data_IF_196875528511
#
_entry.id   IF_196875528511
#
_cell.length_a   1.000
_cell.length_b   1.000
_cell.length_c   1.000
_cell.angle_alpha   90.00
_cell.angle_beta   90.00
_cell.angle_gamma   90.00
#
_symmetry.space_group_name_H-M   'P 1'
#
loop_
_entity.id
_entity.type
_entity.pdbx_description
1 polymer ?
#
# COMPACT_ATOMS: atom_id res chain seq x y z
N UNK A 1 -4.16 -36.30 -5.67
CA UNK A 1 -5.58 -35.34 -5.27
C UNK A 1 -5.58 -33.86 -5.81
N UNK A 2 -5.82 -33.35 -7.26
CA UNK A 2 -5.04 -32.56 -7.66
C UNK A 2 -5.87 -31.14 -7.21
N UNK A 3 -4.65 -29.96 -6.82
CA UNK A 3 -4.76 -28.62 -6.45
C UNK A 3 -5.45 -27.88 -8.26
N UNK A 4 -6.55 -27.84 -7.50
CA UNK A 4 -7.60 -27.24 -8.65
C UNK A 4 -7.08 -25.63 -8.66
N UNK A 5 -5.60 -25.26 -9.28
CA UNK A 5 -5.66 -23.82 -9.15
C UNK A 5 -6.71 -22.80 -10.45
N UNK A 6 -7.71 -22.76 -9.33
CA UNK A 6 -8.75 -21.73 -9.90
C UNK A 6 -8.02 -20.60 -10.63
N UNK A 7 -7.29 -21.08 -12.31
CA UNK A 7 -7.48 -19.75 -13.42
C UNK A 7 -8.45 -19.16 -13.87
N UNK A 8 -8.54 -18.18 -13.20
CA UNK A 8 -9.67 -16.98 -13.58
C UNK A 8 -8.97 -16.68 -15.42
N UNK A 9 -10.06 -16.71 -16.32
CA UNK A 9 -9.38 -16.97 -17.63
C UNK A 9 -8.73 -15.62 -17.83
N UNK A 10 -7.42 -15.54 -18.69
CA UNK A 10 -7.21 -14.64 -19.42
C UNK A 10 -7.90 -13.41 -19.76
N UNK A 11 -8.99 -13.40 -19.61
CA UNK A 11 -9.95 -12.18 -20.03
C UNK A 11 -10.48 -11.50 -19.37
N UNK A 12 -10.89 -12.77 -17.95
CA UNK A 12 -11.10 -11.90 -16.65
C UNK A 12 -10.53 -11.27 -16.24
N UNK A 13 -8.36 -11.35 -16.35
CA UNK A 13 -8.17 -10.67 -15.70
C UNK A 13 -7.51 -9.14 -16.30
N UNK A 14 -7.68 -8.79 -17.55
CA UNK A 14 -7.32 -7.86 -18.02
C UNK A 14 -8.40 -6.37 -18.16
N UNK A 15 -9.23 -6.39 -17.24
CA UNK A 15 -10.18 -5.20 -16.48
C UNK A 15 -9.62 -5.32 -14.78
N UNK A 16 -8.77 -5.88 -14.42
CA UNK A 16 -8.77 -5.78 -12.25
C UNK A 16 -7.23 -5.19 -12.48
N UNK A 17 -7.38 -4.11 -12.16
CA UNK A 17 -6.09 -3.17 -12.35
C UNK A 17 -6.46 -2.70 -10.93
N UNK A 18 -4.82 -2.59 -10.29
CA UNK A 18 -4.32 -2.05 -9.30
C UNK A 18 -3.48 -0.74 -9.31
N UNK A 19 -3.67 0.16 -7.99
CA UNK A 19 -2.21 0.92 -8.53
C UNK A 19 -2.09 0.38 -6.73
N UNK A 20 -0.79 0.48 -6.75
CA UNK A 20 -0.03 0.42 -5.16
C UNK A 20 0.98 1.75 -4.83
N UNK A 21 0.18 2.14 -3.81
CA UNK A 21 1.49 3.41 -3.01
C UNK A 21 2.58 2.49 -2.02
N UNK A 22 3.59 3.57 -2.26
CA UNK A 22 4.70 3.36 -1.29
C UNK A 22 5.29 4.55 -0.59
N UNK A 23 5.81 4.44 -0.08
CA UNK A 23 6.55 5.70 0.69
C UNK A 23 7.26 5.80 2.13
N UNK A 24 8.09 5.84 2.08
CA UNK A 24 8.68 6.28 3.74
C UNK A 24 8.12 7.04 4.70
N UNK A 25 7.85 7.18 6.11
CA UNK A 25 7.27 7.61 6.80
C UNK A 25 7.60 9.65 6.62
N UNK A 26 6.00 9.73 6.69
CA UNK A 26 6.64 11.44 6.37
C UNK A 26 6.77 12.14 4.78
N UNK A 27 6.75 11.16 4.09
CA UNK A 27 7.10 11.70 2.50
C UNK A 27 5.44 11.91 1.65
N UNK A 28 4.38 11.81 2.81
CA UNK A 28 3.35 12.49 2.71
C UNK A 28 2.11 11.83 1.28
N UNK A 29 2.72 10.69 1.48
CA UNK A 29 1.37 9.47 1.29
C UNK A 29 -0.08 9.30 1.40
N UNK A 30 -0.19 9.59 2.54
CA UNK A 30 -1.96 9.62 2.72
C UNK A 30 -2.57 11.04 2.21
N UNK A 31 -2.12 11.60 2.09
CA UNK A 31 -2.53 13.13 1.60
C UNK A 31 -2.16 12.71 0.22
N UNK A 32 -2.10 11.94 -0.75
CA UNK A 32 -1.66 12.16 -2.54
C UNK A 32 -2.60 11.10 -2.44
N UNK A 33 -2.83 10.00 -1.80
CA UNK A 33 -3.77 8.47 -1.79
C UNK A 33 -5.01 9.29 -1.94
N UNK A 34 -5.25 10.11 -0.52
CA UNK A 34 -6.77 10.92 -0.25
C UNK A 34 -7.40 11.17 -1.78
N UNK A 35 -5.82 12.21 -2.02
CA UNK A 35 -6.19 12.88 -3.56
C UNK A 35 -7.19 12.00 -4.47
N UNK A 36 -6.15 11.38 -4.55
CA UNK A 36 -6.60 10.74 -6.05
C UNK A 36 -7.99 9.74 -6.04
N UNK A 37 -8.61 9.22 -4.41
CA UNK A 37 -9.70 8.50 -4.12
C UNK A 37 -10.65 9.78 -4.13
N UNK A 38 -10.28 11.02 -4.03
CA UNK A 38 -11.04 11.95 -4.06
C UNK A 38 -11.73 11.74 -5.62
N UNK A 39 -10.68 11.96 -6.34
CA UNK A 39 -11.55 12.49 -7.72
C UNK A 39 -11.66 11.12 -8.56
N UNK A 40 -11.65 10.09 -8.12
CA UNK A 40 -12.07 8.49 -8.55
C UNK A 40 -12.86 7.71 -7.76
N UNK A 41 -14.26 7.92 -8.13
CA UNK A 41 -15.16 6.96 -7.52
C UNK A 41 -15.05 6.03 -7.83
N UNK A 42 -14.40 5.24 -8.93
CA UNK A 42 -13.90 3.72 -9.45
C UNK A 42 -12.69 3.24 -8.53
N UNK A 43 -12.23 3.95 -8.57
CA UNK A 43 -10.72 3.43 -7.47
C UNK A 43 -11.29 3.07 -5.63
N UNK A 44 -10.84 2.23 -5.41
CA UNK A 44 -11.53 1.93 -4.07
C UNK A 44 -10.10 1.47 -3.13
N UNK A 45 -10.31 1.80 -1.44
CA UNK A 45 -8.86 1.35 -0.63
C UNK A 45 -9.09 0.24 -0.68
N UNK A 46 -8.08 -0.85 -0.38
CA UNK A 46 -8.20 -1.97 -0.09
C UNK A 46 -7.82 -2.03 1.77
N UNK A 47 -8.78 -2.32 2.60
CA UNK A 47 -8.47 -2.64 3.65
C UNK A 47 -7.81 -3.75 3.81
N UNK A 48 -6.23 -3.58 4.82
CA UNK A 48 -5.40 -4.49 4.85
C UNK A 48 -5.75 -5.41 6.57
N UNK A 49 -5.62 -6.69 6.70
CA UNK A 49 -5.80 -7.34 8.04
C UNK A 49 -4.46 -7.68 8.51
N UNK A 50 -4.93 -7.24 9.96
CA UNK A 50 -3.49 -7.23 10.89
C UNK A 50 -3.73 -8.41 12.41
N UNK A 51 -2.71 -8.93 12.74
CA UNK A 51 -3.16 -9.29 14.40
C UNK A 51 -2.61 -8.61 15.48
N UNK A 52 -2.69 -6.85 15.22
CA UNK A 52 -2.18 -6.32 16.16
C UNK A 52 -3.83 -5.57 17.07
N UNK A 53 -3.43 -5.15 18.02
CA UNK A 53 -4.99 -4.86 18.30
C UNK A 53 -5.40 -3.32 18.08
N UNK A 54 -6.25 -3.28 18.14
CA UNK A 54 -6.95 -1.88 17.50
C UNK A 54 -6.61 -0.89 18.24
N UNK A 55 -6.49 0.53 17.95
CA UNK A 55 -5.49 1.58 18.51
C UNK A 55 -6.79 2.58 18.30
N UNK A 56 -7.00 3.34 19.72
CA UNK A 56 -7.81 4.16 20.00
C UNK A 56 -9.29 4.18 19.36
N UNK A 57 -9.66 4.66 18.39
CA UNK A 57 -11.06 4.58 17.85
C UNK A 57 -11.58 3.85 16.25
N UNK A 58 -9.89 2.99 15.91
CA UNK A 58 -10.10 1.75 15.03
C UNK A 58 -10.94 0.96 15.00
N UNK A 59 -11.57 0.63 14.03
CA UNK A 59 -12.71 -0.38 13.76
C UNK A 59 -12.32 -1.34 12.78
N UNK A 60 -12.85 -2.55 13.26
CA UNK A 60 -12.58 -3.72 12.45
C UNK A 60 -13.86 -3.60 10.96
N UNK A 61 -12.65 -3.87 9.79
CA UNK A 61 -13.44 -3.63 8.91
C UNK A 61 -13.28 -1.95 8.03
N UNK A 62 -12.48 -1.21 9.03
CA UNK A 62 -13.04 0.59 8.44
C UNK A 62 -11.56 0.56 8.62
N UNK A 63 -10.61 0.23 9.64
CA UNK A 63 -9.19 0.70 9.02
C UNK A 63 -8.00 -0.37 9.24
N UNK A 64 -8.65 -1.39 9.65
CA UNK A 64 -8.06 -2.78 9.38
C UNK A 64 -9.42 -3.92 9.71
N UNK A 65 -8.88 -4.96 8.86
CA UNK A 65 -9.28 -6.50 9.86
C UNK A 65 -8.76 -7.01 10.40
N UNK A 66 -9.20 -6.94 12.22
CA UNK A 66 -8.34 -7.18 13.08
C UNK A 66 -8.85 -8.04 13.08
N UNK A 67 -7.80 -9.14 13.56
CA UNK A 67 -7.60 -10.60 13.70
C UNK A 67 -6.79 -11.10 14.99
N UNK A 68 -6.92 -12.28 16.00
CA UNK A 68 -5.76 -12.78 16.97
C UNK A 68 -4.54 -13.12 16.13
N UNK A 69 -4.11 -13.33 16.43
CA UNK A 69 -2.43 -13.82 15.89
C UNK A 69 -2.60 -15.45 15.51
N UNK A 70 -3.42 -16.31 16.22
CA UNK A 70 -3.45 -17.70 16.14
C UNK A 70 -5.03 -17.81 14.93
N UNK A 71 -5.70 -16.72 14.79
CA UNK A 71 -6.52 -16.84 13.52
C UNK A 71 -5.44 -16.31 12.07
N UNK A 72 -4.64 -15.09 12.45
CA UNK A 72 -3.97 -15.11 11.39
C UNK A 72 -3.18 -16.30 11.03
N UNK A 73 -3.00 -16.90 11.77
CA UNK A 73 -1.87 -18.24 11.54
C UNK A 73 -2.37 -19.41 10.96
N UNK A 74 -4.27 -18.97 10.74
CA UNK A 74 -4.71 -20.49 10.67
C UNK A 74 -5.28 -20.17 9.29
N UNK A 75 -5.41 -18.74 9.00
CA UNK A 75 -5.75 -18.26 7.47
C UNK A 75 -4.60 -17.86 6.66
N UNK A 76 -3.22 -17.65 7.33
CA UNK A 76 -2.11 -18.08 6.53
C UNK A 76 -2.35 -19.71 5.90
N UNK A 77 -2.44 -20.54 6.89
CA UNK A 77 -2.40 -21.77 6.26
C UNK A 77 -3.57 -22.58 5.43
N UNK A 78 -5.07 -21.78 5.41
CA UNK A 78 -6.17 -21.75 4.79
C UNK A 78 -5.69 -21.03 3.43
N UNK A 79 -4.87 -20.27 3.03
CA UNK A 79 -4.70 -19.99 1.85
C UNK A 79 -5.36 -18.18 1.62
N UNK A 80 -6.15 -17.68 2.65
CA UNK A 80 -6.73 -16.44 3.00
C UNK A 80 -6.10 -15.16 2.16
N UNK A 81 -4.72 -15.21 1.82
CA UNK A 81 -3.74 -13.92 1.72
C UNK A 81 -3.41 -13.78 0.42
N UNK A 82 -3.89 -12.70 -0.07
CA UNK A 82 -2.71 -12.86 -1.23
C UNK A 82 -0.97 -12.52 -1.09
N UNK A 83 -0.70 -11.26 0.05
CA UNK A 83 0.21 -11.60 0.69
C UNK A 83 0.37 -11.37 2.09
N UNK A 84 1.19 -11.54 3.28
CA UNK A 84 1.34 -11.57 4.33
C UNK A 84 2.83 -11.66 4.96
N UNK A 85 3.13 -10.41 5.58
CA UNK A 85 4.03 -10.19 6.27
C UNK A 85 3.89 -9.97 7.82
N UNK A 86 4.94 -10.96 8.64
CA UNK A 86 5.38 -10.82 10.06
C UNK A 86 6.48 -9.54 10.51
N UNK A 87 6.01 -8.17 10.59
CA UNK A 87 7.07 -7.37 10.89
C UNK A 87 7.38 -7.48 12.33
N UNK A 88 6.64 -7.82 13.18
CA UNK A 88 7.70 -7.95 14.15
C UNK A 88 7.04 -9.80 15.25
N UNK A 89 7.85 -10.04 15.88
CA UNK A 89 7.09 -11.69 16.61
C UNK A 89 5.60 -11.25 16.81
N UNK A 90 4.83 -12.12 16.08
CA UNK A 90 3.46 -12.17 16.62
C UNK A 90 2.26 -11.14 15.90
N UNK A 91 2.89 -9.96 15.40
CA UNK A 91 2.48 -8.93 14.82
C UNK A 91 2.69 -8.96 13.28
N UNK A 92 1.49 -9.68 11.96
CA UNK A 92 1.44 -9.88 11.14
C UNK A 92 0.23 -9.01 10.32
N UNK A 93 0.44 -8.33 9.27
CA UNK A 93 -0.06 -7.90 8.17
C UNK A 93 -0.38 -8.24 7.42
N UNK A 94 -1.32 -8.51 6.32
CA UNK A 94 -1.54 -9.12 5.22
C UNK A 94 -2.80 -8.33 4.57
N UNK A 95 -2.87 -8.73 2.77
CA UNK A 95 -4.07 -8.34 1.89
C UNK A 95 -5.60 -9.62 2.08
N UNK A 96 -6.08 -9.52 2.29
CA UNK A 96 -7.12 -10.57 2.19
C UNK A 96 -7.70 -10.85 0.49
N UNK A 97 -7.66 -11.97 0.12
CA UNK A 97 -8.01 -12.47 -1.00
C UNK A 97 -9.23 -12.29 -1.01
N UNK A 98 -10.19 -12.39 -0.19
CA UNK A 98 -12.14 -11.59 -0.23
C UNK A 98 -12.05 -9.98 -0.43
N UNK A 99 -11.11 -9.88 -0.08
CA UNK A 99 -11.34 -7.75 0.04
C UNK A 99 -11.09 -7.96 -1.20
N UNK A 100 -10.00 -8.22 -2.20
CA UNK A 100 -9.87 -7.90 -3.45
C UNK A 100 -10.74 -8.56 -4.59
N UNK A 101 -11.58 -9.83 -3.82
CA UNK A 101 -12.42 -10.01 -5.02
C UNK A 101 -13.46 -9.46 -4.90
N UNK A 102 -13.61 -8.75 -3.63
CA UNK A 102 -14.99 -7.77 -2.78
C UNK A 102 -14.84 -6.51 -3.78
N UNK A 103 -13.25 -5.88 -4.35
CA UNK A 103 -13.35 -4.61 -4.78
C UNK A 103 -13.53 -5.00 -6.22
N UNK A 104 -13.12 -6.14 -6.94
CA UNK A 104 -13.28 -6.37 -8.50
C UNK A 104 -14.50 -6.73 -8.88
N UNK A 105 -15.51 -7.50 -7.60
CA UNK A 105 -17.01 -7.66 -8.23
C UNK A 105 -17.93 -6.49 -8.59
N UNK A 106 -17.18 -5.17 -8.02
CA UNK A 106 -17.69 -4.29 -8.01
C UNK A 106 -17.28 -3.50 -9.62
N UNK A 107 -16.47 -4.35 -10.40
CA UNK A 107 -15.68 -3.04 -11.28
C UNK A 107 -14.90 -2.31 -10.65
N UNK A 108 -14.51 -2.08 -9.82
CA UNK A 108 -13.55 -0.70 -9.06
C UNK A 108 -12.16 -1.31 -9.38
N UNK A 109 -11.20 -0.46 -9.73
CA UNK A 109 -9.53 -0.69 -9.45
C UNK A 109 -9.22 -0.76 -7.77
N UNK A 110 -7.94 -1.15 -7.35
CA UNK A 110 -7.94 -1.34 -5.95
C UNK A 110 -6.93 -0.40 -6.10
N UNK A 111 -6.44 0.03 -4.76
CA UNK A 111 -5.56 1.24 -4.35
C UNK A 111 -4.88 0.14 -2.75
N UNK A 112 -3.86 0.26 -3.34
CA UNK A 112 -2.78 -0.11 -1.70
C UNK A 112 -2.48 0.82 -1.23
N UNK A 113 -2.33 0.57 -0.21
CA UNK A 113 -1.74 1.88 0.70
C UNK A 113 -0.45 0.97 1.41
N UNK A 114 0.60 0.51 1.35
CA UNK A 114 1.16 -0.39 2.06
C UNK A 114 2.80 -0.05 1.64
N UNK A 115 3.81 -0.57 2.84
CA UNK A 115 4.65 -0.27 2.53
C UNK A 115 5.83 -1.13 1.63
N UNK A 116 7.04 -0.46 1.88
CA UNK A 116 8.24 -0.20 0.51
C UNK A 116 8.11 -2.00 0.24
N UNK A 117 8.52 -3.19 1.45
CA UNK A 117 8.64 -4.44 0.87
C UNK A 117 6.73 -4.80 0.17
N UNK A 118 6.23 -4.94 0.97
CA UNK A 118 4.93 -5.30 0.74
C UNK A 118 4.26 -4.69 -1.20
N UNK A 119 5.00 -3.53 -0.94
CA UNK A 119 4.44 -2.88 -2.05
C UNK A 119 5.74 -3.59 -3.24
N UNK A 120 6.87 -4.05 -3.58
CA UNK A 120 7.31 -4.75 -4.04
C UNK A 120 6.49 -6.05 -4.33
N UNK A 121 6.30 -6.86 -2.83
CA UNK A 121 5.47 -8.18 -3.02
C UNK A 121 4.39 -8.01 -4.16
N UNK A 122 3.05 -7.30 -4.32
CA UNK A 122 2.06 -6.70 -4.99
C UNK A 122 2.34 -6.48 -6.40
N UNK A 123 3.52 -6.10 -6.52
CA UNK A 123 4.26 -5.69 -7.90
C UNK A 123 4.36 -7.29 -8.45
N UNK A 124 5.08 -7.87 -7.65
CA UNK A 124 5.10 -9.20 -8.42
C UNK A 124 4.13 -10.11 -8.36
N UNK A 125 2.85 -10.14 -7.46
CA UNK A 125 2.03 -10.61 -7.67
C UNK A 125 1.39 -10.61 -8.61
N UNK A 126 0.64 -9.31 -8.95
CA UNK A 126 -0.35 -8.57 -9.77
C UNK A 126 0.68 -7.99 -11.10
N UNK A 127 1.68 -8.11 -11.43
CA UNK A 127 2.76 -8.12 -12.65
C UNK A 127 2.12 -6.75 -13.47
N UNK A 128 1.72 -6.91 -14.76
CA UNK A 128 1.33 -5.86 -15.35
C UNK A 128 0.17 -5.02 -14.88
N UNK A 129 -0.45 -5.88 -14.12
CA UNK A 129 -2.71 -5.03 -13.85
C UNK A 129 -1.79 -4.00 -12.56
N UNK A 130 -0.90 -4.40 -12.07
CA UNK A 130 -0.81 -3.61 -11.16
C UNK A 130 0.89 -2.45 -11.63
N UNK A 131 0.17 -1.27 -11.22
CA UNK A 131 1.12 0.05 -11.48
C UNK A 131 1.60 0.64 -9.96
N UNK A 132 2.94 0.47 -9.59
CA UNK A 132 3.59 0.86 -8.44
C UNK A 132 3.97 1.82 -8.60
N UNK A 133 3.88 2.77 -7.11
CA UNK A 133 4.16 4.07 -6.98
C UNK A 133 4.86 4.49 -6.13
N UNK A 134 6.23 5.04 -5.74
CA UNK A 134 6.67 5.03 -4.74
C UNK A 134 7.29 6.74 -4.72
N UNK A 135 6.30 7.26 -3.73
CA UNK A 135 6.19 8.68 -3.65
C UNK A 135 7.38 8.84 -2.51
N UNK A 136 8.20 9.79 -2.51
CA UNK A 136 9.74 10.43 -1.50
C UNK A 136 9.54 11.69 -1.85
N UNK A 137 10.23 12.74 -0.07
CA UNK A 137 10.64 13.71 -0.08
C UNK A 137 11.25 13.60 -1.42
N UNK A 138 12.28 15.13 -1.72
CA UNK A 138 13.18 15.39 -2.61
C UNK A 138 14.90 15.23 -1.80
N UNK A 139 14.78 15.20 -0.65
CA UNK A 139 15.75 14.57 -0.06
C UNK A 139 15.21 13.81 1.53
N UNK A 140 16.20 13.37 2.03
CA UNK A 140 16.54 12.91 3.26
C UNK A 140 16.24 14.25 4.33
N UNK A 141 16.84 14.58 4.14
CA UNK A 141 16.99 16.08 5.11
C UNK A 141 15.71 16.87 5.04
N UNK A 142 14.88 17.09 3.90
CA UNK A 142 13.24 17.52 3.67
C UNK A 142 12.47 16.76 4.65
N UNK A 143 12.96 15.31 4.42
CA UNK A 143 11.89 14.51 5.39
C UNK A 143 12.14 14.76 6.47
N UNK A 144 13.36 14.85 7.11
CA UNK A 144 13.68 15.57 8.31
C UNK A 144 12.68 16.55 9.38
N UNK A 145 12.99 17.31 8.16
CA UNK A 145 12.13 18.89 8.52
C UNK A 145 10.52 18.28 9.14
N UNK A 146 10.49 18.17 7.87
CA UNK A 146 8.79 17.50 7.96
C UNK A 146 8.28 16.40 9.30
N UNK A 147 9.00 15.55 9.72
CA UNK A 147 8.90 15.03 10.85
C UNK A 147 9.05 15.40 11.96
N UNK A 148 9.67 17.06 11.97
CA UNK A 148 9.76 17.84 12.99
C UNK A 148 9.19 18.49 13.23
N UNK A 149 8.48 19.42 12.12
CA UNK A 149 7.52 20.12 11.90
C UNK A 149 6.10 19.25 12.45
N UNK A 150 6.23 18.02 12.85
CA UNK A 150 4.57 17.52 12.91
C UNK A 150 4.51 17.36 14.44
N UNK A 151 5.79 17.72 15.31
CA UNK A 151 5.67 17.64 16.74
C UNK A 151 4.90 17.10 17.48
N UNK A 152 5.33 14.94 16.55
CA UNK A 152 4.48 14.44 17.31
C UNK A 152 5.53 13.08 18.48
N UNK A 153 6.88 13.28 17.72
CA UNK A 153 7.52 12.48 18.04
C UNK A 153 9.02 13.36 18.96
N UNK A 154 9.59 12.47 19.49
CA UNK A 154 10.68 12.54 20.05
C UNK A 154 12.07 12.79 19.17
N UNK A 155 13.02 13.16 19.46
CA UNK A 155 13.86 13.61 18.61
C UNK A 155 14.66 12.66 18.35
N UNK A 156 15.08 11.62 19.12
CA UNK A 156 15.37 9.93 19.13
C UNK A 156 14.60 9.04 18.19
N UNK A 157 12.80 8.90 18.25
CA UNK A 157 12.44 8.43 17.13
C UNK A 157 12.24 9.25 16.09
N UNK A 158 12.56 10.57 15.43
CA UNK A 158 12.68 11.22 14.27
C UNK A 158 13.95 10.59 13.86
N UNK A 159 14.77 10.63 14.49
CA UNK A 159 16.13 9.72 13.91
C UNK A 159 16.04 8.47 13.41
N UNK A 160 15.44 7.52 14.07
CA UNK A 160 15.04 6.12 13.59
C UNK A 160 14.52 5.66 12.24
N UNK A 161 13.28 7.39 12.40
CA UNK A 161 12.48 7.29 11.43
C UNK A 161 13.19 7.63 9.88
N UNK A 162 14.00 8.31 10.22
CA UNK A 162 14.84 9.45 9.04
C UNK A 162 15.87 8.33 8.70
N UNK A 163 16.67 7.38 9.33
CA UNK A 163 17.14 6.21 9.25
C UNK A 163 16.37 5.18 8.08
N UNK A 164 15.39 4.63 8.20
CA UNK A 164 14.70 4.33 7.97
C UNK A 164 14.19 4.61 6.64
N UNK A 165 13.71 5.97 6.30
CA UNK A 165 13.34 6.48 5.05
C UNK A 165 14.50 5.93 4.42
N UNK A 166 15.69 6.40 4.94
CA UNK A 166 16.67 6.77 4.42
C UNK A 166 16.92 4.79 2.99
N UNK A 167 16.84 3.98 4.56
CA UNK A 167 16.81 2.68 4.09
C UNK A 167 15.54 1.92 2.86
N UNK A 168 14.39 2.67 3.11
CA UNK A 168 13.45 2.43 2.12
C UNK A 168 13.74 3.10 0.95
N UNK A 169 13.74 4.23 0.79
CA UNK A 169 14.08 5.22 -0.35
C UNK A 169 15.55 4.47 -1.26
N UNK A 170 16.34 4.12 -0.82
CA UNK A 170 17.10 3.22 -1.81
C UNK A 170 17.12 1.73 -1.98
N UNK A 171 16.27 1.37 -0.82
CA UNK A 171 15.44 -0.22 -1.18
C UNK A 171 14.31 -0.04 -2.35
N UNK A 172 13.77 0.89 -2.39
CA UNK A 172 13.09 1.31 -3.64
C UNK A 172 13.55 1.37 -5.11
N UNK A 173 14.91 1.73 -4.73
CA UNK A 173 15.55 2.01 -5.84
C UNK A 173 15.18 1.05 -7.38
N UNK A 174 14.76 1.76 -8.93
CA UNK A 174 14.55 1.18 -9.73
C UNK A 174 13.36 -0.66 -9.31
N UNK A 175 13.09 -0.31 -8.25
CA UNK A 175 11.50 -2.00 -8.05
C UNK A 175 10.54 -1.22 -8.04
N UNK A 176 9.65 0.35 -8.73
CA UNK A 176 8.42 0.38 -8.70
C UNK A 176 8.42 0.87 -10.33
N UNK A 177 7.58 1.17 -10.68
CA UNK A 177 7.01 1.29 -12.12
C UNK A 177 7.26 2.58 -12.57
N UNK A 178 7.29 4.04 -11.02
CA UNK A 178 6.89 5.29 -11.27
C UNK A 178 7.38 5.86 -9.59
N UNK A 179 8.67 6.76 -9.61
CA UNK A 179 8.81 7.47 -8.35
C UNK A 179 8.17 9.00 -8.78
N UNK A 180 7.51 9.46 -7.34
CA UNK A 180 6.75 10.22 -7.59
C UNK A 180 7.39 11.16 -6.27
N UNK A 181 8.13 12.45 -6.75
CA UNK A 181 8.84 13.56 -6.03
C UNK A 181 8.09 14.54 -5.27
N UNK A 182 7.43 13.96 -4.13
CA UNK A 182 6.39 15.29 -3.51
C UNK A 182 7.49 16.31 -2.70
N UNK A 183 7.84 17.56 -3.56
CA UNK A 183 8.51 18.59 -3.33
C UNK A 183 7.39 19.90 -2.92
N UNK A 184 6.37 20.41 -4.09
CA UNK A 184 5.30 21.38 -4.45
C UNK A 184 4.27 19.99 -4.06
N UNK A 185 2.91 20.02 -3.40
CA UNK A 185 2.11 18.91 -3.07
C UNK A 185 1.50 19.47 -4.42
N UNK A 186 1.20 20.59 -4.69
CA UNK A 186 0.34 20.71 -5.75
C UNK A 186 0.54 20.39 -7.32
N UNK A 187 2.41 20.11 -7.41
CA UNK A 187 2.73 19.56 -8.69
C UNK A 187 2.90 18.32 -8.56
N UNK A 188 3.27 17.31 -7.29
CA UNK A 188 2.68 15.59 -7.03
C UNK A 188 1.47 15.67 -7.32
N UNK A 189 0.49 16.33 -6.63
CA UNK A 189 -0.91 16.19 -6.90
C UNK A 189 -1.38 15.94 -8.90
N UNK A 190 -0.64 17.16 -9.72
CA UNK A 190 -0.93 17.02 -11.25
C UNK A 190 -0.08 15.75 -11.23
N UNK A 191 1.26 15.58 -10.92
CA UNK A 191 1.67 14.31 -11.90
C UNK A 191 1.06 12.96 -10.78
N UNK A 192 0.49 12.70 -10.03
CA UNK A 192 -0.02 11.66 -9.70
C UNK A 192 -1.50 11.57 -10.65
N UNK A 193 -2.15 12.53 -10.48
CA UNK A 193 -3.58 12.71 -11.49
C UNK A 193 -3.21 12.24 -12.83
N UNK A 194 -2.44 12.61 -13.41
CA UNK A 194 -1.70 12.35 -14.85
C UNK A 194 -1.23 11.02 -15.40
N UNK A 195 0.00 10.65 -13.85
CA UNK A 195 0.18 8.98 -14.42
C UNK A 195 -1.11 7.91 -14.07
N UNK A 196 -1.40 8.29 -13.13
CA UNK A 196 -3.00 7.63 -13.06
C UNK A 196 -3.68 7.34 -13.75
N UNK A 197 -4.52 8.52 -14.59
CA UNK A 197 -5.43 8.51 -15.62
C UNK A 197 -4.83 7.45 -16.78
N UNK A 198 -3.27 7.68 -16.95
CA UNK A 198 -2.63 7.00 -18.13
C UNK A 198 -2.55 5.63 -18.19
N UNK A 199 -2.75 5.44 -16.65
CA UNK A 199 -2.61 3.87 -16.58
C UNK A 199 -4.21 3.26 -16.29
N UNK A 200 -5.18 3.89 -15.94
CA UNK A 200 -6.47 3.27 -16.15
C UNK A 200 -6.65 3.45 -17.27
N UNK A 201 -6.73 4.29 -18.95
CA UNK A 201 -6.86 4.11 -19.57
C UNK A 201 -6.29 3.34 -20.97
N UNK A 202 -5.44 2.45 -20.27
CA UNK A 202 -4.54 0.89 -21.12
C UNK A 202 -5.56 0.63 -20.77
#
# INVERSE_FOLDING_TARGET
MALRTVFLTTKEFMDNKVIIFSAPSGAGKSTIVNHILGLHPEIEFSISATSRAPRGQEQHGVEYYFFTADEFRQMIAEDKFVEHEEVYPGSFYGTLRSEVERIWAKGHVIVFDIDVQGGVNLKRIFGEQAFSIFIQAPSVEILRERLIGRATDTPEAIEKRVAKAASEMEFAAGKFDHVLVNDDLQTAFAEAERIIDEFLQK
#
